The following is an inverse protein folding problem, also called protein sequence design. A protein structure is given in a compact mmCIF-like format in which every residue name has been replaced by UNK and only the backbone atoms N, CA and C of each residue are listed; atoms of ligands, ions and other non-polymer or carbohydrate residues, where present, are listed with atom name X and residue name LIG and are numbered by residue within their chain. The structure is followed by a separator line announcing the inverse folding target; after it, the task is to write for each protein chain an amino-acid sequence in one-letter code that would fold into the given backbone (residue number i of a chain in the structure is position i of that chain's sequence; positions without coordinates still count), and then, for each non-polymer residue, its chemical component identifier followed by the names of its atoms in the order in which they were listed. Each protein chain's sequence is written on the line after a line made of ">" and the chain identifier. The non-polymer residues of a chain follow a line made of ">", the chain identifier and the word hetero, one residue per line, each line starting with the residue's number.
data_IF_335409675104
#
_entry.id   IF_335409675104
#
_cell.length_a   1.000
_cell.length_b   1.000
_cell.length_c   1.000
_cell.angle_alpha   90.00
_cell.angle_beta   90.00
_cell.angle_gamma   90.00
#
_symmetry.space_group_name_H-M   'P 1'
#
loop_
_entity.id
_entity.type
_entity.pdbx_description
1 polymer ?
#
# COMPACT_ATOMS: atom_id res chain seq x y z
N UNK A 1 -12.26 -15.62 -32.33
CA UNK A 1 -12.78 -14.81 -32.15
C UNK A 1 -12.22 -15.02 -30.18
N UNK A 2 -11.41 -13.91 -29.55
CA UNK A 2 -11.08 -14.04 -28.29
C UNK A 2 -11.91 -13.13 -27.64
N UNK A 3 -12.97 -13.72 -26.76
CA UNK A 3 -14.00 -12.70 -26.41
C UNK A 3 -13.06 -11.74 -25.10
N UNK A 4 -12.86 -10.64 -25.84
CA UNK A 4 -11.93 -9.47 -24.87
C UNK A 4 -13.59 -9.34 -23.47
N UNK A 5 -12.57 -9.76 -22.38
CA UNK A 5 -13.30 -9.70 -20.63
C UNK A 5 -13.51 -8.31 -20.41
N UNK A 6 -14.69 -7.78 -19.97
CA UNK A 6 -14.33 -6.36 -19.11
C UNK A 6 -14.03 -6.81 -18.18
N UNK A 7 -12.73 -5.67 -17.56
CA UNK A 7 -12.36 -5.81 -16.35
C UNK A 7 -13.19 -4.87 -15.56
N UNK A 8 -13.99 -5.56 -14.32
CA UNK A 8 -14.52 -5.02 -13.32
C UNK A 8 -13.63 -4.51 -12.12
N UNK A 9 -13.16 -3.30 -12.17
CA UNK A 9 -12.55 -2.57 -10.99
C UNK A 9 -13.25 -2.07 -9.87
N UNK A 10 -13.09 -2.12 -8.58
CA UNK A 10 -13.97 -1.94 -7.26
C UNK A 10 -12.71 -1.43 -6.49
N UNK A 11 -12.86 -0.16 -6.42
CA UNK A 11 -11.89 1.11 -5.67
C UNK A 11 -12.46 0.93 -3.98
N UNK A 12 -11.56 0.76 -3.43
CA UNK A 12 -11.55 0.95 -1.85
C UNK A 12 -10.48 1.91 -0.97
N UNK A 13 -11.15 2.33 -0.18
CA UNK A 13 -10.64 3.38 1.07
C UNK A 13 -9.86 2.42 2.27
N UNK A 14 -8.68 2.57 2.51
CA UNK A 14 -8.21 1.78 3.26
C UNK A 14 -8.76 2.19 4.93
N UNK A 15 -8.79 1.55 5.79
CA UNK A 15 -9.88 1.66 7.01
C UNK A 15 -9.33 2.89 8.01
N UNK A 16 -7.72 3.37 8.19
CA UNK A 16 -7.47 4.48 8.24
C UNK A 16 -7.98 6.12 7.33
N UNK A 17 -7.74 5.91 6.55
CA UNK A 17 -8.36 6.92 5.80
C UNK A 17 -9.53 7.06 5.44
N UNK A 18 -10.49 6.10 5.17
CA UNK A 18 -12.03 6.08 5.42
C UNK A 18 -12.65 7.29 6.20
N UNK A 19 -11.96 7.45 7.44
CA UNK A 19 -12.00 8.30 8.52
C UNK A 19 -12.39 9.58 8.47
N UNK A 20 -11.67 10.36 7.64
CA UNK A 20 -11.09 11.45 7.26
C UNK A 20 -12.23 11.67 5.64
N UNK A 21 -12.72 10.57 5.43
CA UNK A 21 -13.80 10.79 4.12
C UNK A 21 -14.80 11.10 5.18
N UNK A 22 -16.64 11.74 3.90
CA UNK A 22 -17.90 11.89 3.85
C UNK A 22 -18.51 10.62 4.78
N UNK A 23 -19.30 10.90 5.38
CA UNK A 23 -19.88 9.35 5.64
C UNK A 23 -20.45 8.48 4.92
N UNK A 24 -20.87 8.79 3.66
CA UNK A 24 -21.37 8.17 2.84
C UNK A 24 -20.36 7.15 1.91
N UNK A 25 -18.96 7.67 2.22
CA UNK A 25 -17.62 6.82 2.13
C UNK A 25 -17.17 5.51 2.65
N UNK A 26 -17.57 5.57 3.85
CA UNK A 26 -17.44 5.06 4.89
C UNK A 26 -18.38 3.56 4.43
N UNK A 27 -19.57 3.47 4.18
CA UNK A 27 -20.21 2.41 3.12
C UNK A 27 -19.81 1.36 2.27
N UNK A 28 -19.48 2.73 1.17
CA UNK A 28 -19.20 2.34 -0.25
C UNK A 28 -17.90 2.05 -0.54
N UNK A 29 -16.87 2.42 0.11
CA UNK A 29 -15.82 1.71 -0.06
C UNK A 29 -14.95 0.82 1.35
N UNK A 30 -16.12 0.46 2.20
CA UNK A 30 -15.41 -0.52 2.99
C UNK A 30 -14.92 -1.62 2.95
N UNK A 31 -13.91 -1.69 3.04
CA UNK A 31 -13.37 -3.25 2.94
C UNK A 31 -14.29 -4.42 3.70
N UNK A 32 -14.81 -3.65 4.83
CA UNK A 32 -16.04 -4.52 5.81
C UNK A 32 -17.22 -5.26 5.31
N UNK A 33 -17.49 -4.25 4.21
CA UNK A 33 -18.93 -4.41 3.40
C UNK A 33 -18.29 -4.86 2.08
N UNK A 34 -17.05 -5.62 1.37
CA UNK A 34 -17.16 -5.90 0.69
C UNK A 34 -16.47 -7.29 0.17
N UNK A 35 -16.82 -8.30 -0.92
CA UNK A 35 -16.84 -9.44 -0.71
C UNK A 35 -15.63 -9.65 -1.49
N UNK A 36 -15.02 -10.61 -1.46
CA UNK A 36 -13.45 -11.30 -2.01
C UNK A 36 -12.25 -10.59 -1.58
N UNK A 37 -12.46 -9.39 -0.51
CA UNK A 37 -11.03 -9.23 -0.14
C UNK A 37 -10.17 -9.49 0.79
N UNK A 38 -11.00 -10.56 1.32
CA UNK A 38 -10.11 -11.10 2.54
C UNK A 38 -10.11 -9.78 4.07
N UNK A 39 -9.98 -10.21 4.94
CA UNK A 39 -9.54 -9.69 6.07
C UNK A 39 -8.40 -8.66 6.19
N UNK A 40 -8.43 -7.41 5.70
CA UNK A 40 -7.18 -6.67 5.27
C UNK A 40 -7.68 -5.23 5.87
N UNK A 41 -7.13 -4.54 6.11
CA UNK A 41 -6.92 -2.51 6.34
C UNK A 41 -6.63 -2.11 5.09
N UNK A 42 -5.98 -2.39 4.45
CA UNK A 42 -5.45 -2.04 2.98
C UNK A 42 -4.47 -0.50 3.66
N UNK A 43 -4.20 -0.56 4.94
CA UNK A 43 -2.86 0.22 5.18
C UNK A 43 -1.84 0.05 4.64
N UNK A 44 -1.15 -1.30 4.51
CA UNK A 44 -0.07 -1.71 4.44
C UNK A 44 1.27 -1.58 3.69
N UNK A 45 0.53 -0.93 2.46
CA UNK A 45 1.26 -0.08 1.74
C UNK A 45 1.97 1.08 2.31
N UNK A 46 1.12 2.31 2.65
CA UNK A 46 1.37 3.65 3.47
C UNK A 46 2.48 3.23 4.97
N UNK A 47 2.06 2.11 5.60
CA UNK A 47 2.84 1.64 6.41
C UNK A 47 4.05 1.46 6.27
N UNK A 48 4.45 0.79 5.14
CA UNK A 48 5.44 0.45 4.87
C UNK A 48 6.65 1.97 4.12
N UNK A 49 5.34 2.62 3.74
CA UNK A 49 6.29 3.82 2.98
C UNK A 49 6.85 4.73 4.31
N UNK A 50 6.01 4.93 5.01
CA UNK A 50 6.50 5.72 6.51
C UNK A 50 7.29 5.01 7.09
N UNK A 51 7.73 3.28 7.21
CA UNK A 51 8.80 2.51 7.98
C UNK A 51 10.13 3.30 6.56
N UNK A 52 10.05 2.89 5.90
CA UNK A 52 10.99 2.72 4.40
C UNK A 52 11.44 4.55 4.50
N UNK A 53 11.05 5.77 5.45
CA UNK A 53 11.44 7.01 4.82
C UNK A 53 12.74 7.50 5.82
N UNK A 54 12.84 6.84 7.12
CA UNK A 54 14.14 6.93 7.19
C UNK A 54 15.48 6.05 6.64
N UNK A 55 15.63 5.29 5.95
CA UNK A 55 16.44 4.72 5.05
C UNK A 55 16.90 5.68 3.78
N UNK A 56 15.96 6.36 3.15
CA UNK A 56 16.39 7.78 2.13
C UNK A 56 17.37 8.51 2.89
N UNK A 57 16.79 9.08 4.25
CA UNK A 57 18.08 9.91 4.78
C UNK A 57 19.49 9.18 5.13
N UNK A 58 19.50 7.93 5.92
CA UNK A 58 20.40 7.15 6.28
C UNK A 58 21.71 6.93 4.84
N UNK A 59 21.03 6.44 3.73
CA UNK A 59 21.61 5.59 2.80
C UNK A 59 22.42 7.20 1.56
N UNK A 60 21.55 8.31 2.12
CA UNK A 60 22.02 9.46 0.64
C UNK A 60 23.73 9.81 0.38
N UNK A 61 24.38 9.53 1.40
CA UNK A 61 25.66 10.09 1.00
C UNK A 61 26.51 8.68 0.64
N UNK A 62 25.82 7.61 1.26
CA UNK A 62 26.62 5.95 0.57
C UNK A 62 26.86 6.03 -0.76
N UNK A 63 27.66 5.43 -1.12
CA UNK A 63 28.27 5.25 -2.66
C UNK A 63 27.17 3.76 -2.87
N UNK A 64 27.24 4.07 -4.24
CA UNK A 64 26.04 2.79 -4.95
C UNK A 64 25.83 1.12 -4.44
N UNK A 65 27.25 0.71 -4.31
CA UNK A 65 27.39 -0.81 -3.58
C UNK A 65 27.00 -0.61 -2.44
N UNK A 66 27.59 0.78 -1.26
CA UNK A 66 27.43 0.82 -0.08
C UNK A 66 25.84 0.76 0.31
N UNK A 67 24.98 1.72 -0.35
CA UNK A 67 23.44 1.76 -0.40
C UNK A 67 23.25 0.70 -0.42
N UNK A 68 23.08 0.00 -2.20
CA UNK A 68 22.31 -1.30 -2.50
C UNK A 68 22.72 -2.45 -0.82
N UNK A 69 23.49 -2.63 -0.38
CA UNK A 69 23.51 -3.61 0.81
C UNK A 69 23.15 -2.97 1.89
N UNK A 70 23.14 -1.78 2.08
CA UNK A 70 22.44 -1.04 3.49
C UNK A 70 20.59 -1.62 2.95
N UNK A 71 20.28 -1.51 1.64
CA UNK A 71 19.13 -1.45 1.69
C UNK A 71 18.46 -2.49 1.70
N UNK A 72 19.20 -4.19 1.25
CA UNK A 72 19.03 -5.35 1.46
C UNK A 72 18.86 -5.45 2.29
N UNK A 73 20.25 -5.28 3.07
CA UNK A 73 20.49 -5.58 4.80
C UNK A 73 18.57 -5.10 5.80
N UNK A 74 17.77 -4.16 5.21
CA UNK A 74 16.91 -3.21 6.15
C UNK A 74 15.74 -4.17 5.73
N UNK A 75 15.75 -4.35 4.52
CA UNK A 75 14.58 -5.69 4.22
C UNK A 75 15.18 -6.87 4.25
N UNK A 76 15.67 -7.30 4.70
CA UNK A 76 16.49 -8.66 4.75
C UNK A 76 16.97 -9.70 3.25
N UNK A 77 17.44 -8.97 2.21
CA UNK A 77 17.26 -9.93 1.43
C UNK A 77 18.69 -10.54 0.50
#
# INVERSE_FOLDING_TARGET
>A
MTKQQDLVIRPLIPKAHIEGHRPSCRTAYSFNLTPGVGRTHGESIEAEWAHSGGTTSSTREMGPAARHAALDDHWGW
#
